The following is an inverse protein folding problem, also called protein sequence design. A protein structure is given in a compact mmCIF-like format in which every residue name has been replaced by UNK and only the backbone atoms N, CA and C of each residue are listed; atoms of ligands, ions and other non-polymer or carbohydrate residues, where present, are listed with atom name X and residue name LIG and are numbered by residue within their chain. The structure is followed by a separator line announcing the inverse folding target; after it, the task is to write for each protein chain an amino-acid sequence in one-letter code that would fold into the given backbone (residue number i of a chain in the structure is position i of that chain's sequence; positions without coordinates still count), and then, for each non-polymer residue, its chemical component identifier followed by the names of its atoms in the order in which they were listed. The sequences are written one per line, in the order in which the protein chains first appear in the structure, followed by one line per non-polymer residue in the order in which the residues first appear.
data_IF_162287085648
#
_entry.id   IF_162287085648
#
_cell.length_a   1.000
_cell.length_b   1.000
_cell.length_c   1.000
_cell.angle_alpha   90.00
_cell.angle_beta   90.00
_cell.angle_gamma   90.00
#
_symmetry.space_group_name_H-M   'P 1'
#
loop_
_entity.id
_entity.type
_entity.pdbx_description
1 polymer ?
#
# COMPACT_ATOMS: atom_id res chain seq x y z
N UNK A 1 -32.56 28.46 -41.13
CA UNK A 1 -32.24 28.40 -40.04
C UNK A 1 -31.02 26.92 -40.28
N UNK A 2 -30.25 28.19 -40.23
CA UNK A 2 -28.51 26.93 -40.18
C UNK A 2 -27.92 27.00 -39.34
N UNK A 3 -28.42 25.14 -39.13
CA UNK A 3 -27.83 24.08 -37.58
C UNK A 3 -26.32 24.35 -37.94
N UNK A 4 -25.03 24.73 -36.89
CA UNK A 4 -24.05 24.58 -36.87
C UNK A 4 -23.27 23.61 -35.92
N UNK A 5 -23.07 22.25 -36.23
CA UNK A 5 -22.79 21.36 -35.28
C UNK A 5 -21.30 21.81 -35.19
N UNK A 6 -20.75 21.64 -33.57
CA UNK A 6 -19.25 21.91 -32.81
C UNK A 6 -18.96 20.30 -32.65
N UNK A 7 -17.72 20.15 -33.17
CA UNK A 7 -17.03 19.13 -33.18
C UNK A 7 -16.35 18.96 -31.47
N UNK A 8 -15.85 18.10 -30.90
CA UNK A 8 -15.62 17.85 -29.57
C UNK A 8 -13.96 18.10 -29.82
N UNK A 9 -13.66 19.15 -28.77
CA UNK A 9 -12.16 19.18 -29.03
C UNK A 9 -11.30 18.12 -28.08
N UNK A 10 -10.51 17.26 -28.79
CA UNK A 10 -9.57 16.39 -28.18
C UNK A 10 -8.16 17.22 -27.44
N UNK A 11 -8.14 16.70 -26.75
CA UNK A 11 -7.01 17.26 -25.89
C UNK A 11 -6.04 16.20 -25.96
N UNK A 12 -4.94 16.74 -26.61
CA UNK A 12 -3.79 15.79 -26.80
C UNK A 12 -2.57 16.30 -26.03
N UNK A 13 -2.78 15.26 -24.85
CA UNK A 13 -1.95 15.76 -24.05
C UNK A 13 -0.11 15.33 -24.45
N UNK A 14 0.29 16.46 -24.64
CA UNK A 14 1.95 15.79 -25.02
C UNK A 14 2.93 16.18 -24.05
N UNK A 15 3.30 14.85 -23.27
CA UNK A 15 4.03 14.92 -22.66
C UNK A 15 5.67 15.49 -23.01
N UNK A 16 6.11 16.49 -21.96
CA UNK A 16 7.83 16.94 -22.86
C UNK A 16 8.67 16.09 -21.60
N UNK A 17 9.17 15.06 -22.23
CA UNK A 17 10.52 14.46 -21.97
C UNK A 17 11.03 15.83 -22.00
N UNK A 18 12.02 16.43 -20.40
CA UNK A 18 13.00 17.10 -20.45
C UNK A 18 14.02 16.16 -20.69
N UNK A 19 14.67 16.56 -21.86
CA UNK A 19 16.31 15.40 -22.03
C UNK A 19 17.03 16.62 -21.78
N UNK A 20 17.84 16.45 -20.79
CA UNK A 20 18.72 17.35 -19.80
C UNK A 20 20.17 16.80 -20.66
N UNK A 21 20.31 18.22 -22.16
CA UNK A 21 21.63 17.99 -22.53
C UNK A 21 22.87 18.27 -21.78
N UNK A 22 23.64 17.71 -21.37
CA UNK A 22 24.48 17.93 -21.06
C UNK A 22 25.68 18.57 -22.06
N UNK A 23 26.01 19.68 -22.11
CA UNK A 23 27.22 20.03 -23.12
C UNK A 23 28.35 19.71 -22.42
N UNK A 24 29.45 19.00 -22.91
CA UNK A 24 30.83 18.86 -22.71
C UNK A 24 31.27 20.13 -23.42
N UNK A 25 31.82 21.03 -22.97
CA UNK A 25 33.02 22.25 -23.46
C UNK A 25 34.24 21.38 -22.72
N UNK A 26 34.70 20.98 -23.98
CA UNK A 26 36.01 20.59 -24.33
C UNK A 26 36.80 22.16 -24.14
N UNK A 27 36.90 22.72 -23.24
CA UNK A 27 37.93 23.86 -22.73
C UNK A 27 39.64 23.48 -22.94
N UNK A 28 40.31 23.55 -24.07
CA UNK A 28 41.71 23.43 -23.89
C UNK A 28 42.18 23.87 -22.90
N UNK A 29 43.37 23.44 -22.34
CA UNK A 29 43.85 24.56 -21.26
C UNK A 29 44.30 23.53 -20.31
N UNK A 30 45.50 23.41 -20.09
CA UNK A 30 46.32 22.66 -18.97
C UNK A 30 46.28 23.69 -17.45
N UNK A 31 45.22 23.01 -16.74
CA UNK A 31 45.09 23.00 -15.15
C UNK A 31 45.37 22.12 -14.22
N UNK A 32 46.17 21.28 -13.97
CA UNK A 32 46.21 20.66 -12.74
C UNK A 32 45.05 20.67 -11.90
N UNK A 33 44.01 20.73 -11.60
CA UNK A 33 42.80 20.77 -10.52
C UNK A 33 42.13 19.53 -10.73
N UNK A 34 42.55 18.35 -9.54
CA UNK A 34 41.58 17.01 -9.31
C UNK A 34 40.18 17.65 -9.43
N UNK A 35 39.42 17.07 -10.54
CA UNK A 35 37.91 17.45 -10.10
C UNK A 35 37.21 16.68 -8.73
N UNK A 36 37.59 16.90 -7.58
CA UNK A 36 36.79 16.54 -6.29
C UNK A 36 35.12 17.15 -6.75
N UNK A 37 35.07 15.78 -7.70
CA UNK A 37 33.71 15.73 -8.12
C UNK A 37 32.94 14.85 -6.96
N UNK A 38 32.25 15.29 -6.08
CA UNK A 38 31.29 14.28 -5.24
C UNK A 38 30.51 13.40 -6.02
N UNK A 39 30.58 12.04 -6.34
CA UNK A 39 29.74 11.09 -7.40
C UNK A 39 28.73 11.12 -6.91
N UNK A 40 27.75 11.84 -6.68
CA UNK A 40 26.55 11.86 -6.52
C UNK A 40 26.09 10.81 -7.09
N UNK A 41 25.89 9.52 -6.47
CA UNK A 41 25.13 7.78 -6.57
C UNK A 41 23.87 7.98 -7.15
N UNK A 42 23.55 8.33 -7.66
CA UNK A 42 22.08 8.27 -8.13
C UNK A 42 21.38 6.98 -8.32
N UNK A 43 20.33 6.32 -7.29
CA UNK A 43 20.49 5.04 -7.10
C UNK A 43 19.03 5.32 -8.10
N UNK A 44 18.82 5.03 -9.36
CA UNK A 44 17.60 4.88 -10.13
C UNK A 44 17.17 3.56 -9.59
N UNK A 45 15.93 3.58 -8.79
CA UNK A 45 14.99 2.55 -8.47
C UNK A 45 13.60 2.79 -9.38
N UNK A 46 13.91 1.61 -10.71
CA UNK A 46 12.96 1.41 -11.90
C UNK A 46 11.82 0.38 -11.18
N UNK A 47 10.34 1.29 -10.82
CA UNK A 47 9.12 0.65 -10.41
C UNK A 47 8.62 -0.39 -11.55
N UNK A 48 8.45 -1.64 -11.44
CA UNK A 48 8.24 -2.72 -12.60
C UNK A 48 6.52 -2.35 -11.62
N UNK A 49 5.63 -2.54 -12.98
CA UNK A 49 4.28 -2.63 -13.02
C UNK A 49 3.52 -3.98 -13.71
N UNK A 50 3.18 -5.15 -12.80
CA UNK A 50 3.39 -6.63 -13.16
C UNK A 50 1.12 -6.23 -13.14
N UNK A 51 0.75 -6.56 -14.61
CA UNK A 51 -0.95 -7.06 -14.54
C UNK A 51 -0.98 -8.50 -13.47
N UNK A 52 -1.82 -7.91 -12.82
CA UNK A 52 -2.33 -9.19 -11.80
C UNK A 52 -3.57 -9.37 -11.68
N UNK A 53 -4.41 -10.41 -11.54
CA UNK A 53 -5.41 -10.49 -10.98
C UNK A 53 -5.32 -11.10 -9.35
N UNK A 54 -6.31 -10.13 -8.26
CA UNK A 54 -5.87 -10.40 -7.45
C UNK A 54 -7.36 -10.95 -6.92
N UNK A 55 -7.56 -12.17 -6.23
CA UNK A 55 -8.70 -12.50 -5.49
C UNK A 55 -8.81 -12.79 -4.44
N UNK A 56 -9.59 -12.47 -3.10
CA UNK A 56 -9.71 -12.57 -2.09
C UNK A 56 -11.18 -12.85 -1.28
N UNK A 57 -10.98 -14.00 -0.95
CA UNK A 57 -11.77 -14.71 0.07
C UNK A 57 -11.95 -13.87 1.30
N UNK A 58 -13.38 -13.56 2.14
CA UNK A 58 -13.38 -12.40 3.12
C UNK A 58 -14.50 -13.77 3.87
N UNK A 59 -14.55 -13.76 4.91
CA UNK A 59 -15.27 -14.37 6.38
C UNK A 59 -16.18 -13.47 6.44
N UNK A 60 -17.59 -14.00 7.11
CA UNK A 60 -18.84 -12.64 7.47
C UNK A 60 -17.69 -12.02 9.26
N UNK A 61 -18.03 -11.14 9.00
CA UNK A 61 -17.78 -9.82 10.44
C UNK A 61 -16.01 -9.27 9.75
N UNK A 62 -15.73 -9.15 10.46
CA UNK A 62 -14.01 -8.04 10.23
C UNK A 62 -13.11 -9.27 9.79
N UNK A 63 -12.28 -8.64 9.30
CA UNK A 63 -10.97 -8.90 8.29
C UNK A 63 -10.21 -8.24 8.36
N UNK A 64 -8.97 -8.41 8.29
CA UNK A 64 -7.88 -7.54 8.48
C UNK A 64 -6.75 -7.76 6.90
N UNK A 65 -7.12 -6.96 6.03
CA UNK A 65 -6.49 -7.46 4.87
C UNK A 65 -5.85 -6.25 4.35
N UNK A 66 -4.93 -6.95 3.09
CA UNK A 66 -3.92 -5.83 1.99
C UNK A 66 -4.49 -6.46 1.02
N UNK A 67 -4.56 -4.79 -0.18
CA UNK A 67 -5.31 -4.68 -1.67
C UNK A 67 -3.61 -4.65 -2.41
N UNK A 68 -2.94 -5.88 -2.58
CA UNK A 68 -2.12 -5.37 -3.27
C UNK A 68 -1.98 -5.42 -4.71
N UNK A 69 -2.98 -5.77 -5.60
CA UNK A 69 -3.03 -5.00 -6.96
C UNK A 69 -4.40 -4.23 -6.66
N UNK A 70 -3.85 -2.67 -6.95
CA UNK A 70 -4.29 -1.50 -7.54
C UNK A 70 -4.11 -1.28 -8.76
N UNK A 71 -5.38 -0.66 -9.51
CA UNK A 71 -5.31 -0.34 -10.96
C UNK A 71 -4.45 1.12 -10.81
N UNK A 72 -3.63 1.07 -10.77
CA UNK A 72 -2.68 1.61 -10.91
C UNK A 72 -2.80 3.40 -11.94
N UNK A 73 -3.56 3.36 -12.80
CA UNK A 73 -4.14 3.43 -14.34
C UNK A 73 -5.67 4.09 -13.91
N UNK A 74 -6.47 3.79 -13.06
CA UNK A 74 -7.65 4.06 -12.79
C UNK A 74 -7.59 4.68 -11.03
N UNK A 75 -8.97 4.58 -11.27
CA UNK A 75 -9.51 5.48 -9.72
C UNK A 75 -9.38 4.31 -8.91
N UNK A 76 -9.22 4.91 -7.68
CA UNK A 76 -8.68 3.95 -6.31
C UNK A 76 -9.55 4.30 -5.65
N UNK A 77 -10.74 5.23 -5.63
CA UNK A 77 -12.14 5.54 -4.77
C UNK A 77 -12.31 4.01 -4.56
N UNK A 78 -13.29 3.98 -3.27
CA UNK A 78 -13.51 2.47 -2.66
C UNK A 78 -14.46 2.21 -3.55
N UNK A 79 -15.75 3.02 -3.85
CA UNK A 79 -16.74 2.81 -4.54
C UNK A 79 -15.94 1.84 -6.04
N UNK A 80 -15.15 1.90 -6.57
CA UNK A 80 -14.44 1.73 -7.72
C UNK A 80 -13.89 0.57 -7.18
N UNK A 81 -12.95 0.52 -6.34
CA UNK A 81 -12.32 -0.61 -5.68
C UNK A 81 -13.38 -2.17 -5.44
N UNK A 82 -14.35 -1.44 -4.60
CA UNK A 82 -15.39 -2.66 -3.87
C UNK A 82 -16.52 -2.78 -4.81
N UNK A 83 -16.63 -2.04 -6.18
CA UNK A 83 -17.95 -2.37 -6.74
C UNK A 83 -18.72 -3.65 -6.86
N UNK A 84 -17.75 -4.69 -7.22
CA UNK A 84 -17.88 -6.59 -7.11
C UNK A 84 -18.83 -6.63 -5.56
N UNK A 85 -18.64 -5.83 -4.71
CA UNK A 85 -18.95 -6.48 -3.61
C UNK A 85 -19.87 -5.38 -3.13
N UNK A 86 -20.10 -4.16 -3.04
CA UNK A 86 -21.72 -3.21 -3.61
C UNK A 86 -22.65 -4.17 -2.21
N UNK A 87 -23.04 -3.99 -1.04
CA UNK A 87 -24.00 -4.35 -0.36
C UNK A 87 -23.63 -5.63 0.41
N UNK A 88 -22.36 -6.01 0.34
CA UNK A 88 -21.69 -7.55 0.91
C UNK A 88 -20.58 -6.74 1.91
N UNK A 89 -20.33 -5.87 2.07
CA UNK A 89 -19.97 -4.75 3.48
C UNK A 89 -20.73 -3.93 3.84
N UNK A 90 -20.17 -3.68 5.32
CA UNK A 90 -21.07 -2.80 6.35
C UNK A 90 -20.27 -1.47 6.21
N UNK A 91 -18.48 -1.64 6.28
CA UNK A 91 -17.91 -0.50 6.82
C UNK A 91 -16.55 -1.22 6.34
N UNK A 92 -15.36 -0.22 6.07
CA UNK A 92 -13.75 -0.58 6.06
C UNK A 92 -13.36 1.22 6.82
N UNK A 93 -12.39 0.36 7.27
CA UNK A 93 -11.94 1.34 8.40
C UNK A 93 -9.98 1.21 7.90
N UNK A 94 -9.28 1.63 7.77
CA UNK A 94 -7.91 1.88 7.86
C UNK A 94 -7.14 3.04 9.19
N UNK A 95 -5.86 3.17 9.28
CA UNK A 95 -5.14 3.32 10.77
C UNK A 95 -4.39 4.42 9.61
N UNK A 96 -4.24 5.85 10.11
CA UNK A 96 -3.47 6.50 9.45
C UNK A 96 -2.78 7.28 10.91
N UNK A 97 -1.38 6.75 10.87
CA UNK A 97 -0.65 7.55 12.01
C UNK A 97 -0.54 8.88 11.40
N UNK A 98 -0.12 9.55 10.74
CA UNK A 98 -0.17 10.93 10.47
C UNK A 98 -1.34 11.93 11.34
N UNK A 99 -2.38 11.37 11.07
CA UNK A 99 -3.38 12.14 11.80
C UNK A 99 -3.46 11.77 13.34
N UNK A 100 -2.81 12.67 14.14
CA UNK A 100 -2.91 12.01 15.73
C UNK A 100 -3.94 12.24 16.54
N UNK A 101 -4.91 12.78 15.89
CA UNK A 101 -6.58 13.68 16.61
C UNK A 101 -7.51 12.58 15.93
N UNK A 102 -7.37 12.11 14.51
CA UNK A 102 -8.71 11.18 14.29
C UNK A 102 -7.74 10.41 13.09
N UNK A 103 -7.13 9.10 13.64
CA UNK A 103 -6.04 8.09 13.25
C UNK A 103 -6.94 7.01 12.48
N UNK A 104 -7.99 6.67 12.90
CA UNK A 104 -9.19 5.62 12.11
C UNK A 104 -10.01 6.28 11.19
N UNK A 105 -9.91 5.90 10.14
CA UNK A 105 -10.40 6.32 8.93
C UNK A 105 -11.64 5.48 8.52
N UNK A 106 -12.64 6.36 8.26
CA UNK A 106 -13.70 4.87 8.37
C UNK A 106 -14.92 5.48 6.84
N UNK A 107 -15.07 4.26 5.99
CA UNK A 107 -15.94 4.19 4.80
C UNK A 107 -17.26 3.49 5.47
N UNK A 108 -18.57 3.82 5.58
CA UNK A 108 -19.94 3.18 5.74
C UNK A 108 -20.64 3.24 4.54
N UNK A 109 -21.43 2.00 4.01
CA UNK A 109 -22.11 1.79 3.05
C UNK A 109 -23.61 2.18 3.88
N UNK A 110 -24.36 2.65 3.00
CA UNK A 110 -25.85 2.80 3.36
C UNK A 110 -25.96 4.23 4.46
N UNK A 111 -25.32 4.74 5.44
CA UNK A 111 -25.61 5.96 6.29
C UNK A 111 -25.74 7.29 5.34
N UNK A 112 -26.87 8.12 6.24
CA UNK A 112 -27.19 9.60 5.78
C UNK A 112 -25.85 10.51 5.02
N UNK A 113 -26.37 10.91 4.24
CA UNK A 113 -25.37 11.99 3.54
C UNK A 113 -24.76 12.89 4.05
N UNK A 114 -25.10 12.98 5.60
CA UNK A 114 -25.10 14.20 6.54
C UNK A 114 -23.78 13.30 7.46
N UNK A 115 -23.37 12.10 7.46
CA UNK A 115 -22.19 11.52 7.53
C UNK A 115 -21.01 11.77 6.96
N UNK A 116 -19.91 12.30 7.59
CA UNK A 116 -18.94 12.32 6.39
C UNK A 116 -17.79 11.48 6.60
N UNK A 117 -17.80 10.79 5.58
CA UNK A 117 -16.36 9.82 5.24
C UNK A 117 -15.18 10.14 5.17
N UNK A 118 -13.94 10.16 6.05
CA UNK A 118 -12.80 10.22 6.09
C UNK A 118 -12.05 9.30 5.03
N UNK A 119 -12.24 8.18 4.44
CA UNK A 119 -11.67 7.39 4.24
C UNK A 119 -11.92 7.17 2.81
N UNK A 120 -11.81 7.64 1.48
CA UNK A 120 -12.20 8.01 -0.05
C UNK A 120 -11.42 6.80 -0.91
N UNK A 121 -10.32 6.27 -0.44
CA UNK A 121 -9.32 5.90 -1.42
C UNK A 121 -8.69 4.80 -0.64
N UNK A 122 -8.24 3.96 -1.70
CA UNK A 122 -7.37 2.27 -1.27
C UNK A 122 -6.11 2.46 -1.93
N UNK A 123 -5.03 2.40 -1.06
CA UNK A 123 -3.74 2.18 -1.17
C UNK A 123 -2.86 0.89 -0.85
N UNK A 124 -2.18 0.43 -1.85
CA UNK A 124 -1.68 -0.98 -1.65
C UNK A 124 -0.66 -1.34 -0.41
N UNK A 125 -0.25 -0.41 0.04
CA UNK A 125 0.61 -0.08 1.21
C UNK A 125 0.00 0.06 2.52
N UNK A 126 -1.60 0.00 2.79
CA UNK A 126 -2.08 0.25 3.71
C UNK A 126 -3.02 -1.19 4.52
N UNK A 127 -3.05 -1.08 5.71
CA UNK A 127 -4.10 -2.24 5.49
C UNK A 127 -5.50 -1.80 6.05
N UNK A 128 -5.85 -2.69 6.30
CA UNK A 128 -7.48 -2.24 6.12
C UNK A 128 -8.28 -3.05 7.41
N UNK A 129 -9.36 -2.90 7.64
CA UNK A 129 -10.60 -3.27 8.21
C UNK A 129 -12.05 -3.33 7.81
N UNK A 130 -12.18 -4.80 6.90
CA UNK A 130 -13.38 -4.80 6.15
C UNK A 130 -14.72 -5.81 6.78
N UNK A 131 -15.54 -5.28 7.63
CA UNK A 131 -16.84 -5.72 7.81
C UNK A 131 -17.48 -6.25 7.11
N UNK A 132 -17.78 -7.04 7.34
CA UNK A 132 -18.76 -8.33 5.50
C UNK A 132 -19.94 -8.10 6.49
N UNK A 133 -20.87 -8.27 5.59
CA UNK A 133 -22.39 -8.52 6.24
C UNK A 133 -22.48 -10.41 5.84
N UNK A 134 -22.23 -10.93 4.77
CA UNK A 134 -22.46 -12.24 3.82
C UNK A 134 -21.40 -12.99 4.04
N UNK A 135 -22.03 -14.38 3.69
CA UNK A 135 -21.25 -15.12 4.01
C UNK A 135 -19.89 -15.34 1.85
N UNK A 136 -19.09 -15.68 2.03
CA UNK A 136 -18.69 -15.94 0.82
C UNK A 136 -18.39 -14.69 -0.06
N UNK A 137 -18.01 -13.61 0.67
CA UNK A 137 -17.50 -12.70 -0.19
C UNK A 137 -16.24 -12.60 -0.64
N UNK A 138 -16.16 -12.21 -1.86
CA UNK A 138 -15.21 -12.57 -2.99
C UNK A 138 -14.93 -11.15 -3.74
N UNK A 139 -13.54 -10.61 -3.39
CA UNK A 139 -13.11 -9.13 -3.67
C UNK A 139 -12.14 -9.83 -5.06
N UNK A 140 -12.64 -9.18 -6.50
CA UNK A 140 -12.10 -9.73 -7.13
C UNK A 140 -11.29 -8.01 -8.31
N UNK A 141 -10.04 -8.00 -8.68
CA UNK A 141 -9.73 -6.48 -8.76
C UNK A 141 -8.57 -7.25 -10.07
N UNK A 142 -8.58 -6.91 -10.97
CA UNK A 142 -7.69 -6.78 -12.30
C UNK A 142 -7.27 -5.51 -12.22
N UNK A 143 -5.67 -5.56 -11.67
CA UNK A 143 -5.09 -4.19 -11.22
C UNK A 143 -3.50 -4.64 -11.83
N UNK A 144 -2.92 -3.68 -11.33
CA UNK A 144 -0.78 -4.13 -11.08
C UNK A 144 -0.54 -4.51 -9.86
N UNK A 145 0.37 -5.27 -10.08
CA UNK A 145 1.71 -4.91 -8.55
C UNK A 145 2.51 -3.59 -9.01
N UNK A 146 2.50 -3.17 -7.81
CA UNK A 146 4.24 -1.97 -7.90
C UNK A 146 5.39 -2.53 -6.73
N UNK A 147 6.31 -2.91 -7.53
CA UNK A 147 7.63 -3.52 -7.12
C UNK A 147 9.22 -2.49 -7.50
N UNK A 148 9.76 -2.38 -6.66
CA UNK A 148 9.51 -2.45 -5.29
C UNK A 148 8.93 -1.58 -4.55
N UNK A 149 8.13 -1.24 -3.41
CA UNK A 149 6.73 -0.87 -2.93
C UNK A 149 7.58 0.16 -1.56
N UNK A 150 7.70 1.41 -0.82
CA UNK A 150 8.56 1.39 0.05
C UNK A 150 6.53 1.88 0.84
N UNK A 151 7.10 1.48 1.83
CA UNK A 151 6.36 2.37 3.04
C UNK A 151 6.62 2.91 3.86
N UNK A 152 6.03 4.11 4.31
CA UNK A 152 6.44 5.00 5.40
C UNK A 152 5.90 4.76 6.58
N UNK A 153 6.57 4.17 7.84
CA UNK A 153 6.21 4.24 9.38
C UNK A 153 6.56 5.29 10.09
N UNK A 154 5.56 5.20 10.40
CA UNK A 154 5.31 6.44 11.50
C UNK A 154 5.91 5.93 13.16
N UNK A 155 6.33 6.20 14.06
CA UNK A 155 6.49 5.90 15.47
C UNK A 155 5.21 5.49 15.86
N UNK A 156 4.95 4.72 16.85
CA UNK A 156 3.86 3.58 17.28
C UNK A 156 3.67 2.81 15.69
N UNK A 157 1.43 3.03 16.52
CA UNK A 157 0.92 2.39 15.12
C UNK A 157 0.71 2.88 14.24
N UNK A 158 1.07 1.09 13.29
CA UNK A 158 0.66 1.11 11.98
C UNK A 158 -0.28 0.52 11.41
N UNK A 159 -0.93 0.69 10.23
CA UNK A 159 -1.49 -0.66 9.42
C UNK A 159 -1.43 -0.93 8.30
N UNK A 160 -0.48 -1.29 8.06
CA UNK A 160 0.11 -2.02 6.50
C UNK A 160 -0.53 -2.94 5.71
N UNK A 161 0.01 -2.64 4.98
CA UNK A 161 -0.05 -3.63 3.65
C UNK A 161 0.63 -4.49 3.53
N UNK A 162 0.86 -5.57 2.37
CA UNK A 162 1.69 -6.50 2.40
C UNK A 162 1.53 -6.17 0.61
N UNK A 163 2.30 -5.65 0.11
CA UNK A 163 1.98 -5.46 -1.69
C UNK A 163 2.81 -5.99 -2.39
N UNK A 164 2.55 -7.20 -2.07
CA UNK A 164 3.16 -8.53 -3.01
C UNK A 164 2.43 -9.75 -3.31
N UNK A 165 2.55 -10.68 -3.93
CA UNK A 165 1.53 -12.16 -4.15
C UNK A 165 2.24 -13.26 -3.66
N UNK A 166 3.67 -13.14 -2.97
CA UNK A 166 4.05 -14.41 -2.75
C UNK A 166 4.65 -13.82 -1.28
N UNK A 167 4.13 -14.88 -0.23
CA UNK A 167 4.68 -14.84 1.16
C UNK A 167 6.02 -14.86 0.97
N UNK A 168 6.52 -14.16 2.09
CA UNK A 168 7.53 -14.22 2.80
C UNK A 168 8.22 -14.14 4.34
N UNK A 169 8.92 -14.98 4.60
CA UNK A 169 9.17 -14.93 6.43
C UNK A 169 9.69 -13.74 6.95
N UNK A 170 8.91 -13.04 8.00
CA UNK A 170 8.71 -11.54 8.50
C UNK A 170 9.85 -11.29 9.10
N UNK A 171 10.74 -12.28 9.59
CA UNK A 171 12.46 -11.76 10.13
C UNK A 171 13.54 -11.48 8.76
N UNK A 172 12.85 -12.11 7.52
CA UNK A 172 13.63 -11.64 5.89
C UNK A 172 13.44 -9.98 5.84
N UNK A 173 11.84 -10.14 6.01
CA UNK A 173 11.05 -8.76 5.45
C UNK A 173 11.22 -7.56 5.96
N UNK A 174 11.23 -7.56 7.42
CA UNK A 174 11.13 -6.52 8.47
C UNK A 174 12.89 -6.28 9.34
N UNK A 175 13.72 -7.25 8.68
CA UNK A 175 15.39 -6.99 9.24
C UNK A 175 15.54 -5.33 8.79
N UNK A 176 15.44 -4.85 7.81
CA UNK A 176 15.55 -3.35 7.62
C UNK A 176 15.01 -2.02 8.40
N UNK A 177 14.25 -2.81 8.90
CA UNK A 177 13.55 -1.80 10.18
C UNK A 177 13.85 -2.03 11.53
N UNK A 178 14.45 -3.57 11.44
CA UNK A 178 14.99 -3.70 12.78
C UNK A 178 16.41 -3.43 13.61
N UNK A 179 16.35 -2.78 14.84
CA UNK A 179 15.09 -2.94 16.28
C UNK A 179 14.23 -2.24 16.13
N UNK A 180 13.88 -1.38 15.03
CA UNK A 180 12.81 -0.33 15.26
C UNK A 180 11.52 -0.42 14.93
N UNK A 181 11.28 -1.07 15.94
CA UNK A 181 9.29 -2.34 16.11
C UNK A 181 9.39 -3.18 17.13
N UNK A 182 8.33 -3.03 18.12
CA UNK A 182 8.40 -4.26 19.46
C UNK A 182 7.61 -5.10 18.98
N UNK A 183 6.38 -5.35 18.19
CA UNK A 183 5.49 -6.26 17.86
C UNK A 183 4.74 -6.03 16.70
N UNK A 184 4.37 -7.05 16.10
CA UNK A 184 3.57 -7.45 14.34
C UNK A 184 2.07 -7.81 14.88
N UNK A 185 1.21 -8.08 14.74
CA UNK A 185 -0.06 -8.41 14.66
C UNK A 185 -0.69 -8.72 13.41
N UNK A 186 -1.38 -9.70 13.44
CA UNK A 186 -2.19 -10.27 11.60
C UNK A 186 -3.33 -11.03 12.52
N UNK A 187 -4.36 -10.80 11.65
CA UNK A 187 -5.69 -10.90 11.94
C UNK A 187 -6.41 -12.24 10.98
N UNK A 188 -6.65 -13.26 11.08
CA UNK A 188 -7.23 -14.22 9.89
C UNK A 188 -8.59 -14.72 10.87
N UNK A 189 -9.51 -14.40 10.06
CA UNK A 189 -10.82 -14.18 10.08
C UNK A 189 -11.56 -15.95 10.07
N UNK A 190 -10.56 -16.41 8.89
CA UNK A 190 -11.23 -18.02 8.83
C UNK A 190 -10.44 -18.86 10.15
N UNK A 191 -9.62 -18.19 10.94
CA UNK A 191 -8.74 -19.41 12.09
C UNK A 191 -9.97 -19.05 13.00
N UNK A 192 -11.11 -19.90 13.33
CA UNK A 192 -11.61 -19.74 14.21
C UNK A 192 -11.61 -19.81 15.98
N UNK A 193 -10.43 -20.51 16.01
CA UNK A 193 -9.96 -21.28 17.24
C UNK A 193 -8.77 -19.64 17.77
N UNK A 194 -7.85 -18.99 16.68
CA UNK A 194 -7.02 -18.88 17.21
C UNK A 194 -6.65 -17.57 15.82
N UNK A 195 -7.35 -16.04 16.14
CA UNK A 195 -7.61 -15.60 14.48
C UNK A 195 -6.61 -14.35 15.06
N UNK A 196 -5.69 -14.19 15.99
CA UNK A 196 -4.64 -13.42 16.05
C UNK A 196 -3.25 -13.70 15.82
N UNK A 197 -2.37 -13.81 15.26
CA UNK A 197 -1.27 -14.50 15.35
C UNK A 197 0.25 -13.09 15.20
N UNK A 198 0.94 -13.29 16.11
CA UNK A 198 1.72 -12.30 16.91
C UNK A 198 3.32 -12.56 16.45
N UNK A 199 4.04 -11.62 16.20
CA UNK A 199 5.91 -11.91 16.33
C UNK A 199 6.41 -9.98 17.28
N UNK A 200 7.18 -11.22 18.00
CA UNK A 200 7.90 -10.02 18.27
C UNK A 200 9.48 -10.52 17.94
N UNK A 201 10.52 -9.47 18.19
CA UNK A 201 11.44 -9.60 17.11
C UNK A 201 12.49 -10.33 18.42
N UNK A 202 13.08 -10.14 19.82
CA UNK A 202 13.89 -10.30 20.20
C UNK A 202 13.42 -10.50 22.31
N UNK A 203 14.09 -10.83 23.26
CA UNK A 203 13.28 -12.72 22.66
C UNK A 203 12.27 -12.90 23.52
N UNK A 204 11.34 -13.36 22.29
CA UNK A 204 9.54 -13.82 22.07
C UNK A 204 9.96 -15.35 22.93
N UNK A 205 8.80 -15.40 23.83
CA UNK A 205 8.71 -16.95 24.02
C UNK A 205 8.18 -17.73 23.01
N UNK A 206 8.41 -18.32 22.77
CA UNK A 206 8.17 -19.42 21.23
C UNK A 206 6.55 -19.68 21.26
N UNK A 207 5.75 -19.72 22.21
CA UNK A 207 4.04 -20.25 22.33
C UNK A 207 3.65 -18.97 21.73
N UNK A 208 4.25 -17.82 22.08
CA UNK A 208 3.22 -16.64 21.61
C UNK A 208 3.73 -16.27 20.19
N UNK A 209 4.63 -16.57 19.68
CA UNK A 209 5.72 -16.08 18.37
C UNK A 209 4.61 -16.94 17.06
N UNK A 210 3.63 -17.15 16.71
CA UNK A 210 3.10 -17.97 15.99
C UNK A 210 2.77 -17.16 14.41
N UNK A 211 3.29 -16.08 13.79
CA UNK A 211 3.20 -14.76 12.89
C UNK A 211 4.47 -15.11 12.55
N UNK A 212 4.84 -16.44 11.42
CA UNK A 212 6.00 -16.78 10.92
C UNK A 212 6.56 -15.64 9.11
N UNK A 213 5.31 -15.65 8.57
CA UNK A 213 5.36 -14.82 7.52
C UNK A 213 4.36 -13.54 7.06
N UNK A 214 5.03 -12.81 6.49
CA UNK A 214 3.91 -11.99 6.02
C UNK A 214 3.68 -12.22 4.34
N UNK A 215 2.31 -12.30 4.13
CA UNK A 215 1.57 -13.60 3.08
C UNK A 215 0.64 -11.84 2.49
N UNK A 216 0.09 -12.57 1.40
CA UNK A 216 -0.53 -11.12 0.18
C UNK A 216 -2.04 -11.79 1.19
N UNK A 217 -2.59 -10.12 1.08
CA UNK A 217 -4.11 -10.09 1.08
C UNK A 217 -4.27 -9.88 2.89
N UNK A 218 -3.42 -9.99 3.74
CA UNK A 218 -3.17 -9.76 5.10
C UNK A 218 -3.16 -8.69 5.29
N UNK A 219 -3.47 -7.59 6.15
CA UNK A 219 -3.21 -6.37 6.83
C UNK A 219 -2.66 -6.82 8.14
N UNK A 220 -1.32 -6.03 8.68
CA UNK A 220 -0.29 -6.15 9.66
C UNK A 220 -0.53 -4.58 10.31
N UNK A 221 -0.64 -4.66 11.81
CA UNK A 221 -0.50 -4.00 12.52
C UNK A 221 0.41 -4.24 12.87
N UNK A 222 2.13 -2.80 13.15
CA UNK A 222 3.14 -2.83 13.68
C UNK A 222 3.01 -1.56 14.26
N UNK A 223 3.73 -2.17 15.99
CA UNK A 223 4.00 -0.99 16.56
C UNK A 223 5.68 -0.64 16.52
N UNK A 224 5.80 0.25 15.70
CA UNK A 224 7.27 0.96 15.61
C UNK A 224 8.49 1.70 16.79
N UNK A 225 8.68 1.31 16.96
CA UNK A 225 9.62 2.37 18.31
C UNK A 225 10.08 3.76 17.81
N UNK A 226 10.55 3.48 16.25
CA UNK A 226 10.91 5.04 15.58
C UNK A 226 10.19 4.96 14.04
N UNK A 227 9.85 5.69 13.55
CA UNK A 227 10.14 6.07 12.00
C UNK A 227 11.04 5.46 10.86
N UNK A 228 10.25 4.96 10.05
CA UNK A 228 11.39 3.80 9.57
C UNK A 228 10.80 4.18 7.88
N UNK A 229 11.35 3.41 7.28
CA UNK A 229 10.90 3.30 5.67
C UNK A 229 11.09 1.66 5.35
N UNK A 230 10.24 0.74 5.28
CA UNK A 230 9.73 -0.91 5.46
C UNK A 230 9.97 -1.03 3.24
N UNK A 231 11.26 -1.15 2.79
CA UNK A 231 10.90 -1.63 1.45
C UNK A 231 10.56 -3.10 1.32
N UNK A 232 9.67 -3.14 0.29
CA UNK A 232 9.20 -4.35 0.32
C UNK A 232 9.74 -4.77 -1.34
N UNK A 233 10.67 -5.72 -1.89
CA UNK A 233 11.20 -5.87 -2.67
C UNK A 233 10.88 -6.66 -3.47
N UNK A 234 11.10 -7.32 -4.79
CA UNK A 234 10.49 -7.78 -5.40
C UNK A 234 10.62 -9.10 -5.12
#
# INVERSE_FOLDING_TARGET
MKHTYSLPQIYLSIFFFTVVTFWLLSAGGNDDSPLTGNVAKTRIVVAKFIPAECKFDMEQGFNMISIPCLTLFRNTSIDSVFENLSGSFVSIHTYDPADQNDPWKVYAQGLPSWVTFDLSDIDAKQGYWINVNSSGATLVILGHLKLPSTIELSKGWNLIGYPKLNSSGINSTLSPIYPGYSVVYQYNASDTSDPWKVFYPDPPPPAVNDLNNLSPYYGYLINTTSSAQLVIQE
#
